data_IF_362962728312
#
_entry.id   IF_362962728312
#
_cell.length_a   1.000
_cell.length_b   1.000
_cell.length_c   1.000
_cell.angle_alpha   90.00
_cell.angle_beta   90.00
_cell.angle_gamma   90.00
#
_symmetry.space_group_name_H-M   'P 1'
#
loop_
_entity.id
_entity.type
_entity.pdbx_description
1 polymer ?
#
# COMPACT_ATOMS: atom_id res chain seq x y z
N UNK A 1 -3.48 3.92 7.09
CA UNK A 1 -3.15 3.03 7.32
C UNK A 1 -4.06 2.08 5.82
N UNK A 2 -5.64 2.33 5.87
CA UNK A 2 -6.13 2.32 4.80
C UNK A 2 -5.45 2.15 3.02
N UNK A 3 -4.92 3.84 2.87
CA UNK A 3 -4.21 3.88 1.68
C UNK A 3 -3.03 2.37 1.12
N UNK A 4 -2.66 1.91 1.88
CA UNK A 4 -1.60 1.22 1.66
C UNK A 4 -2.65 0.04 1.84
N UNK A 5 -3.65 -0.89 2.59
CA UNK A 5 -4.11 -1.86 2.27
C UNK A 5 -4.73 -1.95 0.93
N UNK A 6 -5.59 -1.04 0.53
CA UNK A 6 -6.12 -0.90 -0.74
C UNK A 6 -5.19 -0.25 -2.30
N UNK A 7 -3.86 -1.05 -1.55
CA UNK A 7 -2.72 -0.44 -2.91
C UNK A 7 -2.79 -1.22 -4.06
N UNK A 8 -2.91 -1.20 -5.15
CA UNK A 8 -3.30 -2.30 -6.32
C UNK A 8 -2.80 -1.11 -7.66
N UNK A 9 -3.32 0.03 -7.24
CA UNK A 9 -3.34 1.07 -8.52
C UNK A 9 -1.81 0.94 -9.60
N UNK A 10 -0.89 0.52 -8.91
CA UNK A 10 0.66 0.46 -10.14
C UNK A 10 -0.04 -0.68 -10.71
N UNK A 11 -0.86 -1.42 -10.67
CA UNK A 11 -0.45 -3.05 -11.61
C UNK A 11 -2.03 -2.99 -11.46
N UNK A 12 -2.79 -2.71 -11.52
CA UNK A 12 -4.04 -2.66 -11.95
C UNK A 12 -4.21 -2.83 -13.68
N UNK A 13 -3.48 -2.00 -14.26
CA UNK A 13 -3.92 -2.18 -15.53
C UNK A 13 -3.42 -3.50 -16.36
N UNK A 14 -1.99 -3.90 -15.99
CA UNK A 14 -1.32 -5.05 -16.47
C UNK A 14 -2.18 -5.83 -15.95
N UNK A 15 -3.04 -6.10 -15.09
CA UNK A 15 -3.49 -7.49 -14.07
C UNK A 15 -5.31 -7.36 -15.32
N UNK A 16 -5.94 -5.96 -15.20
CA UNK A 16 -6.95 -6.26 -16.12
C UNK A 16 -6.65 -6.32 -17.71
N UNK A 17 -5.35 -5.80 -17.99
CA UNK A 17 -5.19 -6.33 -19.47
C UNK A 17 -5.72 -7.68 -19.71
N UNK A 18 -5.04 -8.61 -18.85
CA UNK A 18 -4.77 -10.04 -19.04
C UNK A 18 -6.53 -10.61 -18.89
N UNK A 19 -7.18 -9.93 -18.26
CA UNK A 19 -8.71 -10.56 -18.35
C UNK A 19 -9.38 -10.70 -20.16
N UNK A 20 -9.80 -12.45 -19.97
CA UNK A 20 -10.48 -12.49 -21.38
C UNK A 20 -11.68 -11.69 -21.66
N UNK A 21 -12.38 -11.16 -20.66
CA UNK A 21 -13.95 -10.36 -21.04
C UNK A 21 -13.36 -8.80 -20.11
N UNK A 22 -12.71 -8.25 -21.21
CA UNK A 22 -12.39 -6.60 -21.21
C UNK A 22 -13.69 -5.74 -20.64
N UNK A 23 -15.01 -6.26 -21.14
CA UNK A 23 -16.02 -5.41 -20.74
C UNK A 23 -16.51 -5.51 -19.48
N UNK A 24 -16.28 -6.54 -18.68
CA UNK A 24 -16.40 -7.01 -17.34
C UNK A 24 -15.69 -6.10 -16.19
N UNK A 25 -14.64 -5.82 -16.75
CA UNK A 25 -12.99 -5.29 -15.82
C UNK A 25 -14.02 -4.48 -14.49
N UNK A 26 -14.61 -3.81 -15.05
CA UNK A 26 -15.26 -2.79 -13.88
C UNK A 26 -16.18 -3.05 -12.90
N UNK A 27 -16.72 -4.70 -13.23
CA UNK A 27 -17.52 -5.28 -12.00
C UNK A 27 -16.36 -6.39 -11.60
N UNK A 28 -15.82 -6.80 -12.15
CA UNK A 28 -14.73 -7.64 -11.41
C UNK A 28 -13.79 -7.26 -10.32
N UNK A 29 -13.79 -5.91 -11.08
CA UNK A 29 -12.74 -4.78 -10.18
C UNK A 29 -13.83 -4.78 -8.66
N UNK A 30 -15.05 -4.01 -8.93
CA UNK A 30 -15.52 -3.87 -7.90
C UNK A 30 -15.96 -5.03 -6.69
N UNK A 31 -15.99 -6.15 -7.30
CA UNK A 31 -16.54 -7.23 -6.68
C UNK A 31 -15.07 -7.47 -5.77
N UNK A 32 -14.34 -7.21 -6.47
CA UNK A 32 -12.75 -7.88 -5.59
C UNK A 32 -12.32 -6.68 -4.68
N UNK A 33 -12.68 -5.43 -4.25
CA UNK A 33 -12.87 -4.68 -3.73
C UNK A 33 -13.41 -4.60 -2.53
N UNK A 34 -15.10 -4.94 -2.61
CA UNK A 34 -16.04 -5.32 -1.58
C UNK A 34 -15.27 -6.51 -1.18
N UNK A 35 -14.84 -8.10 -1.93
CA UNK A 35 -14.13 -8.57 -1.08
C UNK A 35 -13.49 -8.32 0.33
N UNK A 36 -12.31 -7.50 -0.52
CA UNK A 36 -11.14 -6.94 0.29
C UNK A 36 -11.62 -6.29 1.46
N UNK A 37 -12.36 -5.30 1.20
CA UNK A 37 -13.10 -4.76 2.13
C UNK A 37 -14.20 -5.60 3.39
N UNK A 38 -14.69 -6.60 2.85
CA UNK A 38 -15.50 -7.96 4.03
C UNK A 38 -13.94 -8.57 4.84
N UNK A 39 -12.75 -8.88 3.99
CA UNK A 39 -12.28 -9.84 4.99
C UNK A 39 -11.32 -8.66 5.83
N UNK A 40 -10.79 -7.53 5.49
CA UNK A 40 -10.35 -6.75 6.37
C UNK A 40 -11.43 -6.04 7.65
N UNK A 41 -12.92 -6.02 7.22
CA UNK A 41 -13.50 -5.67 8.08
C UNK A 41 -13.65 -6.78 9.37
N UNK A 42 -14.11 -8.38 8.43
CA UNK A 42 -14.43 -9.35 9.51
C UNK A 42 -13.18 -9.76 10.61
N UNK A 43 -11.72 -9.40 9.91
CA UNK A 43 -10.85 -9.66 10.79
C UNK A 43 -10.59 -8.67 11.90
N UNK A 44 -10.77 -7.26 11.48
CA UNK A 44 -10.35 -6.11 12.13
C UNK A 44 -11.70 -6.51 13.47
N UNK A 45 -12.67 -6.29 12.69
CA UNK A 45 -14.19 -5.92 13.59
C UNK A 45 -14.07 -6.97 15.04
N UNK A 46 -13.98 -8.49 14.05
CA UNK A 46 -13.40 -9.52 14.90
C UNK A 46 -12.46 -9.67 15.98
N UNK A 47 -11.95 -8.90 16.07
CA UNK A 47 -10.64 -9.21 16.41
C UNK A 47 -11.08 -8.07 17.81
N UNK A 48 -11.02 -6.60 16.82
CA UNK A 48 -11.83 -5.82 18.29
C UNK A 48 -12.78 -6.00 19.14
N UNK A 49 -13.54 -6.44 18.71
CA UNK A 49 -14.83 -6.87 19.48
C UNK A 49 -14.56 -7.92 20.51
N UNK A 50 -13.74 -9.27 20.21
CA UNK A 50 -13.40 -10.25 21.44
C UNK A 50 -12.39 -9.68 22.04
N UNK A 51 -11.50 -8.59 22.08
CA UNK A 51 -9.98 -8.22 22.92
C UNK A 51 -10.55 -7.90 24.31
N UNK A 52 -10.06 -8.52 24.92
CA UNK A 52 -10.64 -8.63 26.52
C UNK A 52 -10.10 -7.53 26.94
N UNK A 53 -9.15 -7.11 26.57
CA UNK A 53 -8.05 -6.04 27.18
C UNK A 53 -8.38 -4.46 27.21
N UNK A 54 -8.45 -3.46 27.98
CA UNK A 54 -8.58 -1.68 27.22
C UNK A 54 -8.00 -2.45 25.99
N UNK A 55 -9.13 -1.05 24.58
CA UNK A 55 -8.63 -1.32 23.49
C UNK A 55 -7.40 -0.51 23.17
N UNK A 56 -6.49 0.61 24.25
CA UNK A 56 -5.30 1.47 24.09
C UNK A 56 -4.27 0.21 24.35
N UNK A 57 -4.35 -1.13 24.29
CA UNK A 57 -3.23 -2.05 24.76
C UNK A 57 -3.17 -3.09 23.54
N UNK A 58 -3.74 -2.72 22.29
CA UNK A 58 -4.21 -3.38 21.02
C UNK A 58 -2.40 -2.90 20.10
N UNK A 59 -1.58 -3.80 20.14
CA UNK A 59 -0.32 -3.17 19.31
C UNK A 59 -0.72 -3.35 17.79
N UNK A 60 0.19 -2.97 16.61
CA UNK A 60 -0.24 -2.80 15.53
C UNK A 60 -0.18 -4.27 14.59
N UNK A 61 0.94 -4.99 15.34
CA UNK A 61 1.01 -6.54 14.68
C UNK A 61 0.01 -7.04 15.52
N UNK A 62 -1.09 -7.80 15.06
CA UNK A 62 -2.20 -8.93 16.14
C UNK A 62 -1.64 -9.83 16.42
N UNK A 63 -0.22 -10.43 15.74
CA UNK A 63 0.05 -11.59 16.08
C UNK A 63 0.80 -11.10 17.60
N UNK A 64 1.31 -9.62 17.84
CA UNK A 64 2.25 -9.58 19.29
C UNK A 64 1.00 -9.39 20.31
N UNK A 65 -0.31 -9.73 20.18
CA UNK A 65 -1.08 -9.39 21.29
C UNK A 65 -1.21 -10.63 21.94
N UNK A 66 -0.60 -11.38 21.53
CA UNK A 66 -0.73 -13.67 21.56
C UNK A 66 0.05 -13.44 22.45
N UNK A 67 0.23 -14.53 23.46
CA UNK A 67 1.18 -15.24 23.95
C UNK A 67 2.00 -15.71 23.12
N UNK A 68 3.57 -15.44 23.30
CA UNK A 68 4.85 -16.71 22.42
C UNK A 68 4.58 -17.75 22.64
N UNK A 69 4.00 -18.74 23.52
CA UNK A 69 4.44 -20.18 23.65
C UNK A 69 2.71 -20.86 23.08
N UNK A 70 1.69 -19.57 22.65
CA UNK A 70 0.47 -20.42 21.54
C UNK A 70 1.21 -20.63 20.31
N UNK A 71 0.57 -22.56 20.03
CA UNK A 71 1.42 -23.38 18.88
C UNK A 71 0.31 -22.11 18.05
N UNK A 72 -0.89 -21.94 17.98
CA UNK A 72 -1.24 -21.40 16.69
C UNK A 72 -0.55 -20.15 16.24
N UNK A 73 -0.58 -19.37 17.37
CA UNK A 73 0.47 -18.17 16.61
C UNK A 73 1.26 -18.66 15.92
N UNK A 74 2.32 -19.17 16.65
CA UNK A 74 3.54 -19.79 16.28
C UNK A 74 3.85 -20.33 15.23
N UNK A 75 2.57 -21.26 14.67
CA UNK A 75 2.23 -21.83 13.25
C UNK A 75 1.93 -20.61 12.41
N UNK A 76 1.25 -19.18 12.34
CA UNK A 76 0.93 -18.15 11.95
C UNK A 76 2.06 -17.62 11.51
N UNK A 77 2.99 -17.44 12.46
CA UNK A 77 4.38 -16.97 12.21
C UNK A 77 5.37 -17.38 11.50
N UNK A 78 5.06 -18.62 11.28
CA UNK A 78 6.07 -19.73 10.43
C UNK A 78 5.53 -19.47 9.10
N UNK A 79 4.20 -19.80 9.10
CA UNK A 79 3.83 -19.04 7.35
C UNK A 79 3.84 -18.10 7.01
N UNK A 80 3.55 -16.84 8.05
CA UNK A 80 3.76 -15.62 7.40
C UNK A 80 4.90 -15.62 6.92
N UNK A 81 6.25 -15.51 7.66
CA UNK A 81 7.52 -15.89 7.24
C UNK A 81 8.15 -16.43 5.94
N UNK A 82 7.45 -17.93 5.77
CA UNK A 82 7.49 -17.99 4.66
C UNK A 82 7.30 -17.34 3.34
N UNK A 83 5.70 -16.77 3.49
CA UNK A 83 5.56 -15.98 2.63
C UNK A 83 6.66 -15.12 2.11
N UNK A 84 6.96 -13.86 3.14
CA UNK A 84 7.51 -12.98 3.51
C UNK A 84 9.31 -13.47 2.49
N UNK A 85 9.29 -14.11 3.19
CA UNK A 85 10.81 -14.67 2.45
C UNK A 85 11.02 -15.08 0.58
N UNK A 86 9.91 -15.78 0.39
CA UNK A 86 9.44 -15.72 -0.81
C UNK A 86 9.23 -14.60 -1.54
N UNK A 87 7.98 -13.53 -1.06
CA UNK A 87 8.00 -12.65 -1.78
C UNK A 87 9.04 -11.33 -1.74
N UNK A 88 9.57 -11.22 -1.02
CA UNK A 88 10.53 -10.08 -0.64
C UNK A 88 11.92 -10.08 -2.01
N UNK A 89 12.08 -11.12 -2.40
CA UNK A 89 12.77 -11.22 -3.58
C UNK A 89 12.37 -10.54 -4.73
N UNK A 90 11.43 -11.48 -4.98
CA UNK A 90 10.53 -10.17 -6.04
C UNK A 90 10.14 -9.04 -6.13
N UNK A 91 9.42 -8.00 -5.14
CA UNK A 91 9.70 -6.94 -4.54
C UNK A 91 10.73 -6.35 -4.67
N UNK A 92 12.29 -6.51 -4.37
CA UNK A 92 13.60 -5.89 -4.45
C UNK A 92 14.10 -6.17 -5.99
N UNK A 93 13.15 -7.21 -6.49
CA UNK A 93 13.97 -7.13 -8.05
C UNK A 93 12.91 -6.36 -8.91
N UNK A 94 11.67 -5.76 -8.44
CA UNK A 94 10.68 -4.59 -9.06
C UNK A 94 11.58 -3.38 -8.59
N UNK A 95 11.91 -3.18 -7.81
CA UNK A 95 12.00 -1.73 -7.36
C UNK A 95 13.70 -1.40 -7.85
N UNK A 96 14.49 -2.77 -8.01
CA UNK A 96 15.82 -2.48 -8.82
C UNK A 96 15.57 -2.16 -10.00
N UNK A 97 14.57 -2.88 -11.21
CA UNK A 97 14.22 -2.41 -12.37
C UNK A 97 13.77 -0.77 -12.20
N UNK A 98 13.57 -0.84 -11.35
CA UNK A 98 12.53 1.22 -11.53
C UNK A 98 14.00 1.57 -10.88
N UNK A 99 14.52 1.46 -10.29
CA UNK A 99 16.26 2.43 -10.13
C UNK A 99 17.25 2.35 -10.96
N UNK A 100 17.08 1.50 -11.62
CA UNK A 100 17.89 1.30 -13.18
C UNK A 100 17.40 2.36 -13.54
N UNK A 101 15.85 1.93 -14.11
CA UNK A 101 15.56 3.17 -15.17
C UNK A 101 15.95 4.46 -15.18
N UNK A 102 15.63 4.65 -13.86
CA UNK A 102 15.32 5.84 -12.93
C UNK A 102 16.93 6.87 -13.49
N UNK A 103 17.77 6.09 -12.99
CA UNK A 103 19.79 6.12 -13.37
C UNK A 103 20.07 6.69 -14.70
N UNK A 104 19.25 5.81 -15.48
CA UNK A 104 19.96 6.17 -16.79
C UNK A 104 21.36 5.18 -17.18
N UNK A 105 21.68 4.90 -15.92
CA UNK A 105 23.28 4.27 -16.25
C UNK A 105 22.83 2.65 -16.94
N UNK A 106 23.24 2.38 -17.98
CA UNK A 106 23.15 0.93 -18.36
C UNK A 106 23.54 0.22 -17.20
N UNK A 107 23.03 -1.00 -16.99
CA UNK A 107 22.61 -1.89 -16.56
C UNK A 107 24.28 -3.01 -16.29
N UNK A 108 25.48 -2.53 -15.25
CA UNK A 108 26.73 -3.18 -14.81
C UNK A 108 26.30 -3.83 -13.50
N UNK A 109 27.14 -4.50 -13.87
CA UNK A 109 27.09 -5.84 -12.21
C UNK A 109 27.52 -5.07 -11.41
N UNK A 110 28.16 -3.96 -11.21
CA UNK A 110 28.49 -3.15 -10.03
C UNK A 110 27.28 -2.46 -9.31
N UNK A 111 26.56 -1.81 -10.83
CA UNK A 111 25.45 -0.80 -10.45
C UNK A 111 24.35 -1.77 -9.71
N UNK A 112 24.21 -2.92 -9.65
CA UNK A 112 22.90 -3.87 -9.51
C UNK A 112 23.74 -4.45 -7.94
N UNK A 113 24.61 -4.77 -7.60
CA UNK A 113 25.21 -5.17 -6.21
C UNK A 113 24.80 -3.94 -5.28
N UNK A 114 25.43 -2.62 -5.77
CA UNK A 114 25.74 -1.39 -4.83
C UNK A 114 23.63 -1.43 -4.38
N UNK A 115 22.68 -1.38 -5.60
CA UNK A 115 21.24 -1.26 -5.04
C UNK A 115 21.05 -2.30 -4.71
N UNK A 116 21.26 -3.58 -4.97
CA UNK A 116 20.69 -4.55 -3.71
C UNK A 116 21.48 -4.20 -2.16
N UNK A 117 22.73 -3.71 -1.81
CA UNK A 117 23.43 -3.56 -0.86
C UNK A 117 22.64 -2.47 -0.26
N UNK A 118 22.22 -1.24 -0.93
CA UNK A 118 21.08 -0.33 -0.47
C UNK A 118 20.20 -0.61 -0.02
N UNK A 119 19.32 -1.11 -0.72
CA UNK A 119 17.79 -1.74 -0.27
C UNK A 119 18.37 -2.07 0.60
N UNK A 120 18.92 -3.50 0.97
CA UNK A 120 18.91 -4.67 2.59
C UNK A 120 19.23 -2.95 3.39
N UNK A 121 20.52 -3.06 2.97
CA UNK A 121 21.11 -1.80 4.04
C UNK A 121 20.02 -0.49 4.73
N UNK A 122 18.96 -0.32 4.48
CA UNK A 122 17.75 0.52 4.22
C UNK A 122 16.85 -0.38 4.99
N UNK A 123 16.65 -1.28 4.57
CA UNK A 123 15.21 -2.34 5.51
C UNK A 123 16.41 -2.38 6.85
N UNK A 124 17.79 -2.94 7.24
CA UNK A 124 18.05 -3.02 8.28
C UNK A 124 18.03 -1.73 9.35
N UNK A 125 18.22 -0.72 8.64
CA UNK A 125 18.23 0.92 9.39
C UNK A 125 16.70 1.13 10.11
N UNK A 126 15.89 0.42 9.41
CA UNK A 126 14.64 1.10 9.59
C UNK A 126 14.35 0.13 10.79
N UNK A 127 14.69 -1.24 10.67
CA UNK A 127 13.86 -2.53 11.60
C UNK A 127 14.96 -2.49 12.85
N UNK A 128 16.11 -1.54 12.88
CA UNK A 128 16.82 -1.12 14.09
C UNK A 128 16.17 -0.20 14.94
N UNK A 129 16.34 1.21 13.95
CA UNK A 129 16.08 2.41 14.48
C UNK A 129 14.09 2.74 14.28
N UNK A 130 13.43 2.10 13.93
CA UNK A 130 12.33 2.63 13.86
C UNK A 130 11.17 1.12 13.73
N UNK A 131 11.07 0.37 14.78
CA UNK A 131 10.50 -0.87 14.26
C UNK A 131 8.48 -0.64 14.81
N UNK A 132 8.32 0.22 14.79
CA UNK A 132 7.10 0.33 15.20
C UNK A 132 6.23 0.36 13.11
N UNK A 133 5.93 -0.69 13.34
CA UNK A 133 5.32 -1.41 12.05
C UNK A 133 4.12 0.03 11.48
N UNK A 134 3.38 0.16 12.40
CA UNK A 134 2.07 1.29 12.30
C UNK A 134 2.34 2.53 11.71
N UNK A 135 3.49 2.70 11.81
CA UNK A 135 4.10 4.33 12.03
C UNK A 135 4.48 4.46 10.39
N UNK A 136 5.19 3.09 10.01
CA UNK A 136 6.03 2.92 8.90
C UNK A 136 4.83 3.08 7.74
N UNK A 137 3.70 2.29 7.75
CA UNK A 137 2.57 1.60 6.85
C UNK A 137 2.19 3.01 6.67
N UNK A 138 1.59 4.06 7.85
CA UNK A 138 0.89 5.20 7.83
C UNK A 138 1.64 6.32 6.96
N UNK A 139 2.82 6.55 7.65
CA UNK A 139 3.03 7.36 6.13
C UNK A 139 3.42 6.99 4.96
N UNK A 140 4.60 5.73 4.68
CA UNK A 140 4.17 4.94 3.56
C UNK A 140 2.74 5.07 2.78
N UNK A 141 2.21 4.71 3.51
CA UNK A 141 0.58 4.72 2.67
C UNK A 141 -0.04 5.72 2.62
N UNK A 142 0.14 7.09 3.19
CA UNK A 142 -0.56 8.05 2.97
C UNK A 142 0.50 8.99 1.68
N UNK A 143 1.60 8.55 1.80
CA UNK A 143 2.52 9.38 0.60
C UNK A 143 2.30 8.80 -0.80
N UNK A 144 2.28 7.67 -0.92
CA UNK A 144 1.94 6.62 -2.17
C UNK A 144 0.41 6.88 -2.28
N UNK A 145 -0.47 7.21 -1.31
CA UNK A 145 -1.71 7.18 -1.80
C UNK A 145 -2.28 8.57 -2.25
N UNK A 146 -1.26 9.60 -1.47
CA UNK A 146 -1.94 10.92 -1.90
C UNK A 146 -1.39 10.79 -3.68
N UNK A 147 -0.42 10.16 -3.86
CA UNK A 147 0.16 10.62 -5.56
C UNK A 147 -0.66 9.41 -6.42
N UNK A 148 -0.64 8.12 -5.99
CA UNK A 148 -1.35 7.12 -6.58
C UNK A 148 -2.74 6.94 -6.42
N UNK A 149 -3.53 6.79 -5.51
CA UNK A 149 -4.85 6.95 -5.60
C UNK A 149 -5.57 8.11 -5.44
N UNK A 150 -5.14 9.53 -4.88
CA UNK A 150 -6.00 10.59 -5.27
C UNK A 150 -5.27 11.70 -6.49
N UNK A 151 -3.60 11.73 -6.39
CA UNK A 151 -3.72 13.03 -7.48
C UNK A 151 -3.57 12.58 -8.68
N UNK A 152 -2.44 11.32 -9.20
CA UNK A 152 -2.86 10.91 -10.43
C UNK A 152 -4.10 10.73 -11.21
N UNK A 153 -4.68 9.68 -10.70
CA UNK A 153 -6.26 9.28 -11.42
C UNK A 153 -6.83 10.77 -11.56
N UNK A 154 -7.32 11.67 -10.81
CA UNK A 154 -7.83 12.73 -10.82
C UNK A 154 -7.64 13.82 -11.66
N UNK A 155 -5.93 14.01 -11.61
CA UNK A 155 -5.34 14.95 -12.53
C UNK A 155 -5.92 14.41 -13.96
N UNK A 156 -5.58 13.42 -14.06
CA UNK A 156 -5.05 12.42 -15.86
C UNK A 156 -6.61 12.81 -16.16
N UNK A 157 -7.97 12.34 -15.41
CA UNK A 157 -8.88 12.65 -15.89
C UNK A 157 -9.34 13.93 -16.12
N UNK A 158 -9.08 14.75 -15.43
CA UNK A 158 -9.34 16.35 -15.44
C UNK A 158 -8.43 17.17 -16.95
N UNK A 159 -7.23 16.26 -16.58
CA UNK A 159 -6.76 17.06 -17.80
C UNK A 159 -7.01 15.83 -19.42
N UNK A 160 -7.95 14.76 -19.25
CA UNK A 160 -8.34 14.43 -20.30
C UNK A 160 -9.66 14.85 -20.76
N UNK A 161 -10.44 15.45 -19.63
CA UNK A 161 -12.01 16.07 -20.14
C UNK A 161 -11.26 17.99 -20.71
N UNK A 162 -10.55 18.30 -19.86
CA UNK A 162 -9.90 19.60 -20.75
C UNK A 162 -9.09 19.49 -22.05
N UNK A 163 -8.79 18.17 -22.20
CA UNK A 163 -8.31 18.07 -23.92
C UNK A 163 -10.12 17.81 -25.06
N UNK A 164 -10.97 17.15 -24.44
CA UNK A 164 -12.04 16.63 -25.31
C UNK A 164 -12.87 18.33 -25.34
N UNK A 165 -12.93 19.19 -24.50
CA UNK A 165 -13.29 20.10 -24.55
C UNK A 165 -14.91 20.60 -23.38
N UNK A 166 -15.14 18.91 -22.73
CA UNK A 166 -15.87 18.68 -22.02
C UNK A 166 -15.80 19.13 -20.30
N UNK A 167 -15.20 20.25 -20.00
CA UNK A 167 -14.98 19.70 -18.59
C UNK A 167 -15.70 20.27 -17.94
N UNK A 168 -16.52 20.21 -16.82
CA UNK A 168 -17.47 21.21 -16.51
C UNK A 168 -17.05 21.39 -15.53
N UNK A 169 -17.55 22.72 -14.76
CA UNK A 169 -16.86 23.49 -13.57
C UNK A 169 -17.15 22.33 -12.29
N UNK A 170 -18.39 21.78 -12.24
CA UNK A 170 -18.41 20.84 -11.49
C UNK A 170 -17.72 19.65 -10.77
N UNK A 171 -17.27 19.09 -12.21
CA UNK A 171 -16.67 17.87 -12.28
C UNK A 171 -15.19 18.39 -12.15
N UNK A 172 -14.81 19.56 -12.44
CA UNK A 172 -13.47 20.05 -11.69
C UNK A 172 -13.65 20.84 -10.53
N UNK A 173 -13.73 20.63 -9.74
CA UNK A 173 -14.25 21.10 -8.01
C UNK A 173 -14.45 19.65 -7.44
N UNK A 174 -15.11 18.94 -7.77
CA UNK A 174 -14.88 17.21 -7.55
C UNK A 174 -13.50 16.71 -7.63
N UNK A 175 -12.97 16.55 -8.69
CA UNK A 175 -11.52 15.61 -8.90
C UNK A 175 -10.81 17.08 -7.82
N UNK A 176 -10.75 17.84 -7.69
CA UNK A 176 -9.61 18.71 -7.31
C UNK A 176 -9.97 18.36 -5.33
N UNK A 177 -11.15 18.71 -4.79
CA UNK A 177 -11.80 17.96 -3.67
C UNK A 177 -10.73 16.63 -3.27
N UNK A 178 -10.63 15.88 -4.06
CA UNK A 178 -10.42 14.74 -4.13
C UNK A 178 -8.72 15.04 -3.45
N UNK A 179 -8.24 15.77 -4.17
CA UNK A 179 -6.71 15.37 -4.10
C UNK A 179 -6.47 16.42 -3.13
N UNK A 180 -7.52 17.00 -2.25
CA UNK A 180 -7.19 18.25 -1.45
C UNK A 180 -7.94 17.30 -0.09
N UNK A 181 -8.92 16.21 -0.24
CA UNK A 181 -8.55 15.44 0.80
C UNK A 181 -7.23 14.08 0.95
N UNK A 182 -7.23 14.07 -0.27
CA UNK A 182 -5.68 13.25 0.01
C UNK A 182 -4.12 13.93 0.94
N UNK A 183 -4.22 15.18 -0.01
CA UNK A 183 -3.38 15.98 1.23
C UNK A 183 -3.83 16.17 2.03
N UNK A 184 -5.12 16.78 2.78
CA UNK A 184 -5.17 16.66 4.09
C UNK A 184 -4.76 15.31 4.86
N UNK A 185 -4.99 14.20 4.34
CA UNK A 185 -4.62 13.04 4.87
C UNK A 185 -3.26 13.26 5.24
N UNK A 186 -2.00 13.41 4.10
CA UNK A 186 -0.88 13.44 4.45
C UNK A 186 -0.61 13.96 5.69
N UNK A 187 -1.22 15.70 5.73
CA UNK A 187 -0.93 16.43 6.65
C UNK A 187 -1.38 15.99 8.40
N UNK A 188 -2.85 15.76 7.78
CA UNK A 188 -3.03 15.06 9.63
C UNK A 188 -2.27 13.73 9.99
N UNK A 189 -1.25 12.98 9.39
CA UNK A 189 -0.77 12.31 9.83
C UNK A 189 0.64 13.26 10.37
N UNK A 190 1.18 13.99 10.57
CA UNK A 190 2.19 15.19 11.32
C UNK A 190 1.36 15.27 12.28
N UNK A 191 0.41 16.08 13.05
CA UNK A 191 -0.19 16.61 13.49
C UNK A 191 -1.18 15.78 14.54
N UNK A 192 -1.33 14.49 13.88
CA UNK A 192 -1.59 13.43 15.29
C UNK A 192 -1.13 12.49 15.08
N UNK A 193 -0.34 13.06 16.49
CA UNK A 193 0.52 12.03 17.65
C UNK A 193 -0.39 11.21 18.45
N UNK A 194 0.07 9.85 18.28
CA UNK A 194 -0.45 8.98 19.01
C UNK A 194 -0.28 9.53 20.72
#
# INVERSE_FOLDING_TARGET
MLALSFYIHNIIITIMANNDRQDRNGRDLTIAFVLVTLTYMLVGAGFYICFPLAKACIEDNILNNFEMHDVMTAVARILLLFQVVTVYPLVAFMLRSEAVLLLDIGSSRALTIIINLAIVTVCILFACFCPSIGTIIRYTGAVSGLVHIFALPSLLQMRSLQLRGRLTWFQGIFHTLIVIFGAVNLLMQFFIKE
#
